data_IF_609853729174
#
_entry.id   IF_609853729174
#
_cell.length_a   1.000
_cell.length_b   1.000
_cell.length_c   1.000
_cell.angle_alpha   90.00
_cell.angle_beta   90.00
_cell.angle_gamma   90.00
#
_symmetry.space_group_name_H-M   'P 1'
#
loop_
_entity.id
_entity.type
_entity.pdbx_description
1 polymer ?
#
# COMPACT_ATOMS: atom_id res chain seq x y z
N UNK A 1 -3.78 17.94 -9.21
CA UNK A 1 -3.22 18.02 -10.68
C UNK A 1 -1.29 17.78 -10.69
N UNK A 2 -0.89 16.24 -11.27
CA UNK A 2 0.60 16.65 -11.25
C UNK A 2 1.25 17.00 -12.03
N UNK A 3 2.11 17.92 -11.70
CA UNK A 3 3.18 18.96 -12.26
C UNK A 3 4.17 18.73 -13.34
N UNK A 4 3.73 17.25 -14.19
CA UNK A 4 4.11 16.54 -15.71
C UNK A 4 5.14 18.22 -15.57
N UNK A 5 5.08 19.57 -15.87
CA UNK A 5 5.93 20.11 -16.60
C UNK A 5 6.85 20.31 -15.53
N UNK A 6 7.01 20.43 -14.47
CA UNK A 6 7.99 20.30 -13.64
C UNK A 6 8.81 18.86 -13.48
N UNK A 7 8.14 17.76 -13.83
CA UNK A 7 8.92 16.60 -13.95
C UNK A 7 10.06 16.25 -15.57
N UNK A 8 8.75 17.04 -16.10
CA UNK A 8 9.51 16.45 -17.55
C UNK A 8 10.80 17.16 -17.97
N UNK A 9 11.79 18.33 -16.89
CA UNK A 9 12.49 18.90 -17.31
C UNK A 9 14.10 17.69 -16.43
N UNK A 10 13.36 16.52 -15.91
CA UNK A 10 14.75 15.37 -15.17
C UNK A 10 15.19 14.94 -16.71
N UNK A 11 13.93 14.98 -17.66
CA UNK A 11 14.60 14.18 -19.07
C UNK A 11 14.54 14.84 -19.97
N UNK A 12 14.25 16.25 -20.15
CA UNK A 12 14.40 17.13 -21.08
C UNK A 12 14.25 18.66 -20.92
N UNK A 13 15.29 19.32 -21.21
CA UNK A 13 15.43 20.24 -20.53
C UNK A 13 14.86 21.96 -21.46
N UNK A 14 14.40 21.49 -22.44
CA UNK A 14 13.62 22.53 -23.87
C UNK A 14 12.29 21.84 -23.34
N UNK A 15 11.27 22.06 -22.30
CA UNK A 15 10.30 21.52 -22.42
C UNK A 15 8.97 22.48 -22.87
N UNK A 16 8.62 21.97 -23.91
CA UNK A 16 7.30 22.97 -24.49
C UNK A 16 6.13 22.07 -24.34
N UNK A 17 5.27 23.18 -24.33
CA UNK A 17 3.52 22.29 -24.00
C UNK A 17 3.21 21.46 -25.00
N UNK A 18 3.77 21.21 -25.95
CA UNK A 18 3.34 20.13 -27.03
C UNK A 18 4.02 18.82 -26.39
N UNK A 19 4.89 18.66 -25.60
CA UNK A 19 5.51 17.72 -25.35
C UNK A 19 4.93 17.26 -23.57
N UNK A 20 4.84 17.59 -22.84
CA UNK A 20 3.91 18.40 -21.66
C UNK A 20 2.15 17.76 -21.53
N UNK A 21 1.75 18.35 -22.93
CA UNK A 21 0.40 17.63 -23.15
C UNK A 21 0.16 15.98 -23.76
N UNK A 22 1.04 15.96 -24.23
CA UNK A 22 1.28 14.46 -24.88
C UNK A 22 1.71 13.52 -23.90
N UNK A 23 2.34 14.21 -22.33
CA UNK A 23 2.62 13.09 -21.38
C UNK A 23 1.37 12.59 -20.91
N UNK A 24 0.90 14.07 -20.37
CA UNK A 24 -0.25 14.38 -19.54
C UNK A 24 -1.45 13.14 -19.93
N UNK A 25 -1.35 12.89 -21.79
CA UNK A 25 -2.17 12.10 -22.06
C UNK A 25 -1.99 10.58 -22.41
N UNK A 26 -0.81 10.41 -21.65
CA UNK A 26 -0.21 9.11 -21.43
C UNK A 26 -0.02 8.68 -20.22
N UNK A 27 0.04 9.82 -19.27
CA UNK A 27 -0.12 9.65 -17.58
C UNK A 27 -1.78 8.72 -17.41
N UNK A 28 -2.77 9.43 -18.21
CA UNK A 28 -4.16 9.65 -18.41
C UNK A 28 -4.34 7.59 -18.26
N UNK A 29 -3.72 7.43 -19.56
CA UNK A 29 -3.22 6.00 -20.37
C UNK A 29 -3.15 5.03 -18.78
N UNK A 30 -1.95 5.51 -18.45
CA UNK A 30 -1.46 4.48 -16.91
C UNK A 30 -2.11 4.80 -15.74
N UNK A 31 -2.63 5.85 -15.81
CA UNK A 31 -3.64 5.52 -14.39
C UNK A 31 -4.57 5.24 -14.60
N UNK A 32 -5.45 4.61 -15.91
CA UNK A 32 -6.50 3.80 -16.19
C UNK A 32 -5.83 2.08 -16.12
N UNK A 33 -4.49 2.20 -16.15
CA UNK A 33 -3.93 0.61 -16.08
C UNK A 33 -3.96 0.34 -15.33
N UNK A 34 -3.06 1.57 -13.70
CA UNK A 34 -3.14 1.29 -12.50
C UNK A 34 -4.73 0.39 -11.72
N UNK A 35 -5.74 1.39 -12.43
CA UNK A 35 -6.47 1.22 -11.99
C UNK A 35 -7.30 -0.31 -11.94
N UNK A 36 -6.94 -0.72 -13.33
CA UNK A 36 -7.31 -2.07 -13.98
C UNK A 36 -6.51 -3.22 -13.11
N UNK A 37 -5.40 -2.93 -12.41
CA UNK A 37 -4.88 -4.32 -11.67
C UNK A 37 -5.40 -5.19 -10.35
N UNK A 38 -5.18 -6.02 -10.49
CA UNK A 38 -5.52 -6.75 -9.45
C UNK A 38 -4.36 -6.47 -8.45
N UNK A 39 -5.01 -6.54 -6.88
CA UNK A 39 -4.04 -5.75 -5.78
C UNK A 39 -3.05 -6.68 -5.61
N UNK A 40 -2.70 -7.55 -6.04
CA UNK A 40 -1.35 -8.50 -6.02
C UNK A 40 -0.44 -7.81 -7.45
N UNK A 41 -1.33 -7.59 -8.75
CA UNK A 41 -0.36 -7.47 -9.78
C UNK A 41 0.16 -5.52 -9.20
N UNK A 42 -0.55 -5.05 -8.58
CA UNK A 42 -0.18 -4.10 -7.59
C UNK A 42 1.01 -3.38 -7.17
N UNK A 43 1.37 -4.76 -6.16
CA UNK A 43 1.86 -4.70 -4.89
C UNK A 43 3.22 -4.79 -5.74
N UNK A 44 3.07 -5.99 -6.83
CA UNK A 44 4.55 -6.21 -7.55
C UNK A 44 4.96 -5.25 -8.43
N UNK A 45 4.12 -4.53 -8.68
CA UNK A 45 4.18 -3.03 -9.76
C UNK A 45 4.90 -2.16 -9.55
N UNK A 46 4.02 -1.93 -7.96
CA UNK A 46 5.24 -0.95 -7.35
C UNK A 46 6.60 -1.31 -6.66
N UNK A 47 6.88 -2.58 -6.31
CA UNK A 47 7.67 -3.27 -6.12
C UNK A 47 8.90 -2.54 -7.30
N UNK A 48 8.20 -3.29 -8.40
CA UNK A 48 9.22 -2.85 -9.72
C UNK A 48 9.65 -1.69 -9.95
N UNK A 49 8.60 -1.10 -9.95
CA UNK A 49 8.80 0.49 -10.12
C UNK A 49 9.86 0.94 -9.60
N UNK A 50 9.48 0.98 -7.84
CA UNK A 50 10.67 1.55 -6.96
C UNK A 50 11.95 1.25 -7.11
N UNK A 51 12.14 0.26 -6.66
CA UNK A 51 13.46 -0.67 -7.21
C UNK A 51 14.52 -0.03 -8.47
N UNK A 52 13.74 0.15 -9.47
CA UNK A 52 14.28 1.17 -10.67
C UNK A 52 14.56 2.54 -10.59
N UNK A 53 14.02 2.96 -9.09
CA UNK A 53 14.39 4.30 -9.02
C UNK A 53 15.72 4.84 -8.41
N UNK A 54 16.61 5.74 -8.75
CA UNK A 54 17.77 5.40 -8.56
C UNK A 54 19.12 5.09 -8.69
N UNK A 55 18.67 3.94 -10.00
CA UNK A 55 19.74 2.90 -10.35
C UNK A 55 19.47 3.29 -12.09
N UNK A 56 20.74 2.88 -12.50
CA UNK A 56 21.13 3.13 -13.86
C UNK A 56 20.46 1.71 -14.62
N UNK A 57 19.70 0.96 -13.27
CA UNK A 57 19.10 -0.34 -14.26
C UNK A 57 17.71 -0.01 -14.96
N UNK A 58 17.56 -0.19 -15.84
CA UNK A 58 16.46 -0.23 -16.75
C UNK A 58 14.78 -1.05 -16.51
N UNK A 59 13.69 -0.53 -16.54
CA UNK A 59 12.77 -1.07 -16.20
C UNK A 59 12.53 -2.77 -16.55
N UNK A 60 11.81 -3.29 -15.30
CA UNK A 60 11.88 -4.61 -16.36
C UNK A 60 10.29 -4.61 -17.56
N UNK A 61 11.03 -5.76 -19.03
CA UNK A 61 10.63 -5.14 -20.19
C UNK A 61 9.03 -5.34 -20.03
N UNK A 62 8.31 -6.28 -19.25
CA UNK A 62 6.75 -5.72 -19.06
C UNK A 62 6.10 -4.87 -18.77
N UNK A 63 7.13 -4.24 -17.94
CA UNK A 63 6.54 -3.14 -17.50
C UNK A 63 7.04 -1.40 -18.23
N UNK A 64 7.95 -1.85 -18.97
CA UNK A 64 8.71 -0.92 -19.42
C UNK A 64 7.77 -0.84 -20.87
N UNK A 65 7.67 -1.66 -21.72
CA UNK A 65 6.58 -2.00 -22.73
C UNK A 65 5.63 -0.76 -22.53
N UNK A 66 4.94 -1.37 -21.53
CA UNK A 66 3.36 -0.83 -20.94
C UNK A 66 3.38 0.78 -21.31
N UNK A 67 4.69 0.85 -20.51
CA UNK A 67 4.88 2.40 -20.69
C UNK A 67 5.34 3.16 -21.99
N UNK A 68 6.16 2.24 -22.56
CA UNK A 68 7.09 2.74 -23.99
C UNK A 68 5.05 2.86 -25.45
N UNK A 69 4.44 1.86 -24.96
CA UNK A 69 3.04 2.22 -25.55
C UNK A 69 2.05 3.00 -25.22
N UNK A 70 2.42 3.37 -24.29
CA UNK A 70 1.24 4.51 -23.93
C UNK A 70 1.93 5.91 -24.07
N UNK A 71 3.48 5.97 -24.03
CA UNK A 71 4.11 7.02 -24.32
C UNK A 71 4.20 7.40 -26.33
N UNK A 72 4.05 6.05 -26.80
CA UNK A 72 4.12 5.90 -28.07
C UNK A 72 2.43 6.29 -29.03
N UNK A 73 1.58 6.19 -28.30
CA UNK A 73 0.35 6.75 -28.46
C UNK A 73 0.32 8.14 -29.01
N UNK A 74 0.76 8.93 -28.37
CA UNK A 74 0.82 9.81 -27.99
C UNK A 74 1.51 10.73 -28.49
N UNK A 75 3.19 10.22 -28.87
CA UNK A 75 4.38 10.46 -29.51
C UNK A 75 4.87 9.48 -30.06
N UNK A 76 4.67 9.48 -31.09
CA UNK A 76 4.87 8.28 -32.41
C UNK A 76 6.38 8.71 -32.25
N UNK A 77 6.86 9.58 -32.38
CA UNK A 77 8.80 9.41 -32.28
C UNK A 77 9.95 9.15 -30.99
N UNK A 78 8.64 8.67 -30.17
CA UNK A 78 9.50 8.34 -28.57
C UNK A 78 10.01 6.70 -28.89
N UNK A 79 10.96 6.75 -28.82
CA UNK A 79 12.06 5.30 -29.05
C UNK A 79 12.40 4.85 -27.52
N UNK A 80 12.54 4.16 -27.20
CA UNK A 80 12.85 3.77 -25.73
C UNK A 80 14.20 3.50 -25.76
N UNK A 81 15.07 2.86 -26.83
CA UNK A 81 16.26 2.63 -26.82
C UNK A 81 17.16 3.86 -27.12
N UNK A 82 16.47 4.72 -27.14
CA UNK A 82 17.14 6.52 -27.33
C UNK A 82 17.04 7.08 -25.72
N UNK A 83 16.21 6.52 -24.81
CA UNK A 83 15.84 6.91 -23.70
C UNK A 83 17.08 6.54 -22.68
N UNK A 84 17.86 6.69 -21.89
CA UNK A 84 19.00 5.85 -21.35
C UNK A 84 18.20 5.37 -19.76
N UNK A 85 18.48 4.27 -19.36
CA UNK A 85 17.33 3.80 -18.29
C UNK A 85 16.45 3.78 -18.04
N UNK A 86 15.12 3.73 -19.19
CA UNK A 86 13.93 4.08 -19.15
C UNK A 86 13.30 5.23 -18.40
N UNK A 87 14.60 6.25 -18.23
CA UNK A 87 14.04 7.17 -17.09
C UNK A 87 12.83 8.29 -17.14
N UNK A 88 12.50 8.67 -18.73
CA UNK A 88 11.24 8.92 -19.21
C UNK A 88 10.03 8.28 -18.86
N UNK A 89 10.04 7.29 -18.86
CA UNK A 89 9.15 6.16 -18.31
C UNK A 89 8.94 5.96 -17.04
N UNK A 90 9.89 5.90 -16.64
CA UNK A 90 9.78 6.06 -14.81
C UNK A 90 9.05 7.08 -14.14
N UNK A 91 9.31 8.74 -14.89
CA UNK A 91 8.71 9.52 -14.65
C UNK A 91 7.38 9.87 -14.90
N UNK A 92 6.64 9.37 -16.15
CA UNK A 92 5.72 8.96 -16.37
C UNK A 92 4.76 7.95 -15.44
N UNK A 93 5.26 7.27 -15.33
CA UNK A 93 4.70 6.40 -14.49
C UNK A 93 4.64 6.45 -13.10
N UNK A 94 5.15 7.15 -12.13
CA UNK A 94 5.33 8.04 -11.49
C UNK A 94 4.60 9.21 -11.25
N UNK A 95 4.25 9.95 -12.08
CA UNK A 95 3.32 11.16 -12.24
C UNK A 95 2.04 10.64 -12.34
N UNK A 96 1.69 9.03 -13.14
CA UNK A 96 0.59 8.65 -12.99
C UNK A 96 0.01 7.99 -11.67
N UNK A 97 1.33 7.08 -10.82
CA UNK A 97 0.84 6.88 -9.68
C UNK A 97 0.67 8.19 -8.67
N UNK A 98 0.71 9.49 -8.62
CA UNK A 98 1.24 10.51 -8.03
C UNK A 98 -0.89 10.75 -8.27
N UNK A 99 -0.99 10.90 -9.59
CA UNK A 99 -2.35 11.29 -10.04
C UNK A 99 -3.16 10.44 -9.38
N UNK A 100 -3.07 9.35 -10.10
CA UNK A 100 -4.08 8.04 -9.21
C UNK A 100 -4.54 8.33 -7.88
N UNK A 101 -3.74 8.60 -6.95
CA UNK A 101 -3.36 8.83 -5.46
C UNK A 101 -4.47 10.21 -5.40
N UNK A 102 -4.06 11.13 -5.74
CA UNK A 102 -5.01 12.47 -5.78
C UNK A 102 -6.02 12.22 -6.55
N UNK A 103 -6.84 11.66 -7.28
CA UNK A 103 -7.81 11.74 -8.03
C UNK A 103 -8.59 10.63 -7.24
N UNK A 104 -8.58 9.56 -6.64
CA UNK A 104 -9.72 9.01 -5.87
C UNK A 104 -10.09 9.32 -4.87
N UNK A 105 -11.64 9.24 -4.97
CA UNK A 105 -12.64 9.68 -3.97
C UNK A 105 -12.98 8.96 -2.95
N UNK A 106 -12.56 9.16 -2.15
CA UNK A 106 -12.26 7.84 -0.37
C UNK A 106 -14.41 7.27 -0.31
N UNK A 107 -14.72 6.23 -1.21
CA UNK A 107 -15.84 5.74 -1.17
C UNK A 107 -15.50 4.37 -0.39
N UNK A 108 -14.64 3.53 -0.42
CA UNK A 108 -14.35 2.13 -0.09
C UNK A 108 -12.90 1.54 -0.14
N UNK A 109 -12.02 1.31 1.11
CA UNK A 109 -10.98 0.59 1.00
C UNK A 109 -11.20 -0.28 0.44
N UNK A 110 -10.09 -1.16 -0.14
CA UNK A 110 -9.46 -2.35 -0.40
C UNK A 110 -8.99 -2.44 -2.27
N UNK A 111 -9.23 -1.41 -2.82
CA UNK A 111 -8.94 -0.96 -4.31
C UNK A 111 -7.54 -1.76 -4.62
N UNK A 112 -7.09 -1.62 -6.02
CA UNK A 112 -5.93 -2.06 -6.35
C UNK A 112 -5.18 -0.92 -6.38
N UNK A 113 -5.73 0.35 -6.47
CA UNK A 113 -4.80 1.61 -6.16
C UNK A 113 -4.37 1.73 -4.95
N UNK A 114 -5.22 1.01 -3.44
CA UNK A 114 -4.97 1.44 -1.89
C UNK A 114 -3.82 0.51 -2.37
N UNK A 115 -3.37 -1.14 -2.31
CA UNK A 115 -2.46 -1.84 -2.08
C UNK A 115 -1.60 -1.16 -2.95
N UNK A 116 -1.70 -0.71 -4.38
CA UNK A 116 -0.09 0.32 -5.27
C UNK A 116 -0.22 1.11 -4.29
N UNK A 117 -0.51 1.33 -3.25
CA UNK A 117 -0.31 3.22 -2.87
C UNK A 117 0.89 2.78 -1.55
N UNK A 118 -0.43 1.74 -0.82
CA UNK A 118 0.80 1.03 0.28
C UNK A 118 1.73 0.43 0.06
N UNK A 119 1.86 -0.25 -1.01
CA UNK A 119 3.44 -0.85 -2.12
C UNK A 119 4.12 0.18 -1.85
N UNK A 120 3.78 1.35 -2.66
CA UNK A 120 5.14 1.93 -2.80
C UNK A 120 5.25 3.01 -1.61
N UNK A 121 4.84 3.16 -0.42
CA UNK A 121 5.02 3.91 0.45
C UNK A 121 5.50 2.85 1.22
N UNK A 122 5.54 2.03 1.27
CA UNK A 122 6.30 0.85 2.04
C UNK A 122 7.73 0.97 0.99
N UNK A 123 7.84 0.92 0.25
CA UNK A 123 8.68 0.57 -0.91
C UNK A 123 9.84 1.72 -0.81
N UNK A 124 9.71 3.07 -1.07
CA UNK A 124 9.96 4.39 -0.84
C UNK A 124 10.37 4.82 0.25
N UNK A 125 9.69 4.47 1.50
CA UNK A 125 10.34 4.84 2.64
C UNK A 125 11.26 3.58 3.27
N UNK A 126 11.99 2.53 2.68
CA UNK A 126 12.80 1.91 2.51
C UNK A 126 14.07 2.23 1.65
N UNK A 127 13.66 3.39 0.62
CA UNK A 127 14.75 3.60 -0.44
C UNK A 127 15.79 4.75 0.40
N UNK A 128 17.09 4.57 -0.08
CA UNK A 128 17.78 5.69 0.24
C UNK A 128 17.65 6.82 -0.24
N UNK A 129 17.99 8.43 -0.04
CA UNK A 129 17.73 9.44 -0.95
C UNK A 129 18.93 9.10 -1.99
N UNK A 130 18.09 9.95 -3.21
CA UNK A 130 18.65 9.67 -4.34
C UNK A 130 19.45 11.02 -4.59
N UNK A 131 20.31 10.72 -5.57
CA UNK A 131 21.67 11.65 -5.38
C UNK A 131 20.79 12.69 -6.29
N UNK A 132 20.36 12.56 -7.82
CA UNK A 132 19.64 13.13 -8.11
C UNK A 132 18.39 14.54 -7.99
N UNK A 133 18.95 15.34 -7.22
CA UNK A 133 17.94 16.32 -6.85
C UNK A 133 15.81 16.72 -7.41
N UNK A 134 15.96 16.51 -8.65
CA UNK A 134 14.78 16.55 -9.12
C UNK A 134 13.88 14.77 -9.05
N UNK A 135 15.31 14.06 -9.40
CA UNK A 135 14.61 12.66 -9.23
C UNK A 135 14.62 11.77 -7.76
N UNK A 136 14.92 12.72 -6.64
CA UNK A 136 14.67 12.26 -5.55
C UNK A 136 13.65 13.76 -4.76
N UNK A 137 13.16 14.22 -5.65
CA UNK A 137 12.27 14.96 -5.21
C UNK A 137 10.76 14.79 -5.54
N UNK A 138 11.00 13.90 -6.88
CA UNK A 138 9.97 13.65 -7.59
C UNK A 138 9.87 11.95 -6.73
N UNK A 139 10.76 11.29 -6.24
CA UNK A 139 10.46 10.03 -5.21
C UNK A 139 9.89 10.73 -3.55
N UNK A 140 9.80 11.33 -2.98
CA UNK A 140 9.80 12.10 -2.03
C UNK A 140 7.93 12.88 -2.43
N UNK A 141 7.72 13.30 -3.38
CA UNK A 141 6.62 13.46 -3.88
C UNK A 141 5.25 12.16 -3.74
N UNK A 142 6.01 11.47 -4.87
CA UNK A 142 5.34 10.15 -4.60
C UNK A 142 5.26 9.31 -3.38
N UNK A 143 6.30 9.28 -2.41
CA UNK A 143 5.98 8.89 -1.27
C UNK A 143 4.99 9.85 -0.36
N UNK A 144 4.95 10.63 -0.67
CA UNK A 144 4.25 11.82 0.34
C UNK A 144 2.35 11.22 -0.25
N UNK A 145 2.01 11.25 -1.53
CA UNK A 145 1.16 11.41 -2.30
C UNK A 145 0.42 9.52 -1.79
N UNK A 146 1.31 8.89 -1.79
CA UNK A 146 1.13 7.66 -1.49
C UNK A 146 0.90 7.04 -0.09
N UNK A 147 1.52 7.42 0.90
CA UNK A 147 1.29 7.53 2.31
C UNK A 147 0.07 8.64 2.75
N UNK A 148 -0.44 9.86 2.08
CA UNK A 148 -1.57 10.10 2.27
C UNK A 148 -2.80 9.66 2.13
N UNK A 149 -2.94 9.45 1.01
CA UNK A 149 -3.74 8.55 0.10
C UNK A 149 -3.87 7.12 1.36
N UNK A 150 -3.36 6.51 1.70
CA UNK A 150 -3.57 4.98 2.65
C UNK A 150 -3.98 5.61 3.69
N UNK A 151 -3.71 6.33 4.40
CA UNK A 151 -4.45 7.30 5.89
C UNK A 151 -5.71 7.82 5.46
N UNK A 152 -5.25 8.28 4.31
CA UNK A 152 -6.93 8.95 3.91
C UNK A 152 -8.19 7.89 3.39
N UNK A 153 -7.65 6.96 3.13
CA UNK A 153 -8.36 5.60 2.84
C UNK A 153 -8.72 4.84 4.26
N UNK A 154 -7.52 4.71 5.03
CA UNK A 154 -7.84 4.19 6.38
C UNK A 154 -8.97 4.44 7.26
N UNK A 155 -8.71 6.22 7.57
CA UNK A 155 -9.47 6.75 7.93
C UNK A 155 -10.99 6.91 7.53
N UNK A 156 -11.45 6.68 6.34
CA UNK A 156 -12.62 6.83 5.72
C UNK A 156 -13.21 5.59 5.28
N UNK A 157 -12.68 4.73 5.68
CA UNK A 157 -13.05 2.84 5.50
C UNK A 157 -13.52 2.74 6.78
N UNK A 158 -12.93 3.62 8.15
CA UNK A 158 -13.56 3.08 9.08
C UNK A 158 -14.77 4.08 9.56
N UNK A 159 -14.86 4.84 8.79
CA UNK A 159 -16.44 6.23 9.41
C UNK A 159 -17.76 4.53 9.12
N UNK A 160 -18.42 5.07 10.54
CA UNK A 160 -19.95 4.38 10.61
C UNK A 160 -20.33 4.59 9.33
N UNK A 161 -21.52 3.98 8.73
CA UNK A 161 -22.33 3.60 8.36
C UNK A 161 -23.83 4.19 9.01
N UNK A 162 -24.36 5.32 8.25
CA UNK A 162 -25.78 5.32 8.80
C UNK A 162 -26.72 3.92 8.42
N UNK A 163 -27.65 3.78 8.91
CA UNK A 163 -28.29 2.41 9.06
C UNK A 163 -29.80 3.27 8.26
N UNK A 164 -30.04 3.13 7.39
CA UNK A 164 -31.34 3.63 6.99
C UNK A 164 -32.43 3.23 7.25
N UNK A 165 -33.60 3.56 7.88
CA UNK A 165 -34.89 2.88 7.83
C UNK A 165 -35.59 2.39 6.98
N UNK A 166 -35.87 0.92 6.94
CA UNK A 166 -36.60 0.47 5.73
C UNK A 166 -38.09 1.74 5.02
N UNK A 167 -37.82 2.00 4.09
CA UNK A 167 -38.88 2.65 3.41
C UNK A 167 -39.92 2.02 3.08
N UNK A 168 -41.28 2.41 3.07
CA UNK A 168 -42.54 1.62 2.66
C UNK A 168 -42.25 0.94 1.56
N UNK A 169 -42.50 -0.20 1.00
CA UNK A 169 -42.31 -1.24 -0.28
C UNK A 169 -43.76 -0.63 -0.86
N UNK A 170 -43.56 -0.29 -1.40
CA UNK A 170 -44.82 0.08 -2.45
C UNK A 170 -45.19 -0.93 -3.65
N UNK A 171 -45.64 -2.43 -3.58
CA UNK A 171 -45.88 -3.61 -4.67
C UNK A 171 -47.35 -3.32 -4.34
N UNK A 172 -47.60 -2.83 -6.08
CA UNK A 172 -49.00 -2.98 -6.38
C UNK A 172 -49.58 -4.12 -6.34
N UNK A 173 -50.88 -4.16 -5.45
CA UNK A 173 -51.85 -5.20 -4.99
C UNK A 173 -51.92 -6.64 -6.72
N UNK A 174 -52.41 -5.97 -7.95
CA UNK A 174 -52.51 -6.60 -9.04
C UNK A 174 -50.89 -7.08 -9.92
N UNK A 175 -49.76 -7.07 -8.49
CA UNK A 175 -48.38 -7.88 -9.24
C UNK A 175 -48.75 -9.43 -9.53
N UNK A 176 -49.50 -10.15 -10.46
CA UNK A 176 -48.94 -11.53 -10.65
C UNK A 176 -47.80 -11.97 -10.46
N UNK A 177 -46.58 -11.37 -10.53
CA UNK A 177 -44.94 -12.15 -10.53
C UNK A 177 -44.88 -11.77 -9.54
N UNK A 178 -44.42 -12.67 -8.66
CA UNK A 178 -43.74 -12.93 -7.29
C UNK A 178 -42.04 -12.42 -7.17
N UNK A 179 -41.38 -12.72 -8.79
CA UNK A 179 -40.05 -11.75 -8.43
C UNK A 179 -40.40 -10.36 -8.54
N UNK A 180 -41.22 -9.00 -8.49
CA UNK A 180 -40.92 -8.13 -8.22
C UNK A 180 -41.25 -7.96 -6.97
N UNK A 181 -42.03 -8.77 -6.47
CA UNK A 181 -42.08 -8.72 -4.76
C UNK A 181 -41.08 -8.57 -3.74
N UNK A 182 -40.33 -9.68 -4.24
CA UNK A 182 -38.90 -9.91 -3.76
C UNK A 182 -38.10 -9.23 -3.74
N UNK A 183 -37.79 -8.42 -5.36
CA UNK A 183 -36.87 -7.30 -5.48
C UNK A 183 -37.73 -5.91 -5.00
N UNK A 184 -38.52 -5.81 -5.10
CA UNK A 184 -38.56 -4.15 -4.33
C UNK A 184 -38.43 -4.59 -2.69
N UNK A 185 -38.55 -5.53 -2.05
CA UNK A 185 -38.46 -5.81 -0.72
C UNK A 185 -36.83 -5.88 -0.38
N UNK A 186 -36.14 -6.95 -1.66
CA UNK A 186 -34.41 -6.58 -1.44
C UNK A 186 -34.11 -5.38 -1.62
N UNK A 187 -34.68 -4.09 -2.53
CA UNK A 187 -33.76 -2.99 -2.64
C UNK A 187 -34.36 -1.74 -1.72
N UNK A 188 -35.27 -2.56 -0.65
CA UNK A 188 -35.80 -1.36 0.38
C UNK A 188 -34.90 -1.83 1.51
N UNK A 189 -34.59 -3.35 1.62
CA UNK A 189 -34.01 -3.43 2.82
C UNK A 189 -32.58 -3.73 2.56
N UNK A 190 -32.16 -4.25 1.37
CA UNK A 190 -30.34 -4.19 1.46
C UNK A 190 -29.43 -2.83 1.96
N UNK A 191 -29.93 -1.62 1.41
CA UNK A 191 -29.05 -0.80 2.32
C UNK A 191 -28.72 -0.58 3.40
N UNK A 192 -29.90 -1.05 4.43
CA UNK A 192 -30.14 -1.03 5.91
C UNK A 192 -28.87 -2.29 6.14
N UNK A 193 -29.07 -3.75 5.74
CA UNK A 193 -28.55 -5.06 5.79
C UNK A 193 -27.05 -4.57 5.30
N UNK A 194 -26.70 -3.82 4.54
CA UNK A 194 -24.99 -3.17 4.27
C UNK A 194 -24.52 -2.99 5.50
N UNK A 195 -24.89 -1.95 5.71
CA UNK A 195 -24.51 -0.80 6.19
C UNK A 195 -24.49 -1.68 7.90
N UNK A 196 -25.44 -2.23 8.59
CA UNK A 196 -25.37 -3.51 9.39
C UNK A 196 -24.13 -4.12 9.56
N UNK A 197 -23.79 -4.37 8.24
CA UNK A 197 -22.64 -5.64 8.13
C UNK A 197 -21.32 -5.12 7.84
N UNK A 198 -21.24 -3.90 7.29
CA UNK A 198 -19.88 -2.88 7.55
C UNK A 198 -19.20 -2.31 8.97
N UNK A 199 -21.02 -1.59 9.46
CA UNK A 199 -20.53 -1.47 11.04
C UNK A 199 -20.48 -2.74 11.49
N UNK A 200 -20.78 -4.05 11.77
CA UNK A 200 -20.28 -4.79 12.24
C UNK A 200 -18.85 -5.72 11.98
N UNK A 201 -18.11 -5.44 10.89
CA UNK A 201 -17.01 -5.66 10.51
C UNK A 201 -16.30 -5.06 11.36
N UNK A 202 -16.84 -3.57 11.43
CA UNK A 202 -15.79 -2.51 12.01
C UNK A 202 -15.74 -2.44 13.61
N UNK A 203 -16.85 -3.24 13.75
CA UNK A 203 -16.85 -3.15 15.27
C UNK A 203 -16.11 -4.68 15.89
N UNK A 204 -15.93 -5.92 14.98
CA UNK A 204 -15.45 -6.61 15.21
C UNK A 204 -13.47 -6.43 14.88
N UNK A 205 -13.17 -5.87 14.50
CA UNK A 205 -11.46 -5.32 14.20
C UNK A 205 -11.63 -4.05 15.48
N UNK A 206 -12.35 -3.36 15.89
CA UNK A 206 -12.22 -2.48 16.51
C UNK A 206 -11.94 -3.92 17.82
N UNK A 207 -12.70 -5.02 18.32
CA UNK A 207 -12.70 -5.24 19.35
C UNK A 207 -11.44 -6.27 19.43
N UNK A 208 -11.13 -6.87 18.61
CA UNK A 208 -10.29 -8.16 18.07
C UNK A 208 -8.94 -7.03 18.21
N UNK A 209 -8.65 -5.77 17.89
CA UNK A 209 -7.57 -5.39 18.58
C UNK A 209 -7.20 -4.63 19.79
N UNK A 210 -8.37 -4.10 20.45
CA UNK A 210 -8.53 -3.79 21.37
C UNK A 210 -8.17 -5.28 22.65
N UNK A 211 -8.41 -6.53 22.20
CA UNK A 211 -8.21 -7.75 23.01
C UNK A 211 -6.89 -7.67 22.60
N UNK A 212 -6.47 -7.97 22.24
CA UNK A 212 -4.89 -7.89 21.59
C UNK A 212 -4.51 -7.17 22.39
N UNK A 213 -4.49 -5.48 22.26
CA UNK A 213 -4.11 -4.54 23.21
C UNK A 213 -4.11 -4.71 24.94
N UNK A 214 -5.58 -5.29 25.16
CA UNK A 214 -5.23 -5.59 27.06
C UNK A 214 -4.55 -6.93 27.10
N UNK A 215 -4.57 -8.03 25.91
CA UNK A 215 -3.67 -9.17 26.39
C UNK A 215 -2.02 -8.64 26.66
N UNK A 216 -1.32 -7.82 26.18
CA UNK A 216 -0.12 -7.17 26.39
C UNK A 216 0.95 -8.45 26.06
N UNK A 217 -0.14 -9.65 24.98
CA UNK A 217 1.24 -10.75 24.67
C UNK A 217 1.31 -10.86 23.17
N UNK A 218 2.46 -10.95 22.72
CA UNK A 218 2.79 -11.78 21.72
C UNK A 218 1.82 -12.45 20.85
N UNK A 219 0.79 -12.50 20.19
CA UNK A 219 0.02 -14.13 20.11
C UNK A 219 1.56 -14.86 18.73
N UNK A 220 1.90 -14.09 17.68
CA UNK A 220 3.03 -14.89 17.10
C UNK A 220 4.04 -15.52 17.86
N UNK A 221 4.68 -14.88 18.70
CA UNK A 221 5.84 -15.52 19.64
C UNK A 221 5.35 -16.14 20.63
N UNK A 222 4.12 -15.90 21.46
CA UNK A 222 3.35 -16.36 22.20
C UNK A 222 4.14 -16.19 23.52
N UNK A 223 4.63 -14.93 23.84
CA UNK A 223 5.62 -13.93 25.03
C UNK A 223 4.48 -12.85 25.63
N UNK A 224 4.68 -12.73 26.55
CA UNK A 224 4.51 -11.11 26.97
C UNK A 224 4.99 -10.10 26.50
N UNK A 225 4.64 -9.18 25.87
CA UNK A 225 5.20 -8.08 25.23
C UNK A 225 6.57 -7.33 26.26
N UNK A 226 6.00 -7.22 27.16
CA UNK A 226 6.85 -6.62 28.26
C UNK A 226 7.85 -7.06 28.41
N UNK A 227 8.41 -8.11 28.39
CA UNK A 227 9.43 -9.17 28.57
C UNK A 227 10.45 -9.35 27.41
N UNK A 228 10.10 -8.79 25.97
CA UNK A 228 10.67 -9.16 24.83
C UNK A 228 11.76 -7.25 25.06
N UNK A 229 12.64 -7.63 23.91
CA UNK A 229 13.67 -6.43 23.86
C UNK A 229 13.07 -5.26 23.44
N UNK A 230 13.46 -4.32 23.36
CA UNK A 230 12.47 -3.25 22.58
C UNK A 230 12.44 -3.31 21.08
N UNK A 231 13.31 -3.24 20.47
CA UNK A 231 13.14 -3.67 18.81
C UNK A 231 12.56 -4.84 18.80
N UNK A 232 12.45 -6.11 19.27
CA UNK A 232 12.11 -7.16 18.62
C UNK A 232 10.25 -7.15 19.44
N UNK A 233 10.66 -6.14 20.63
CA UNK A 233 8.96 -6.26 21.11
C UNK A 233 8.16 -5.24 20.11
N UNK A 234 8.76 -4.12 19.30
CA UNK A 234 8.42 -3.26 18.02
C UNK A 234 7.82 -4.22 17.45
N UNK A 235 8.80 -4.85 16.30
CA UNK A 235 8.31 -5.33 15.76
C UNK A 235 7.17 -6.52 15.85
N UNK A 236 7.15 -7.56 17.11
CA UNK A 236 6.18 -8.47 17.04
C UNK A 236 5.58 -7.34 17.56
N UNK A 237 4.96 -6.09 17.61
CA UNK A 237 3.54 -5.67 18.48
C UNK A 237 3.54 -5.21 16.87
N UNK A 238 4.28 -4.88 16.10
CA UNK A 238 3.96 -4.43 14.74
C UNK A 238 2.97 -5.36 14.01
N UNK A 239 3.65 -6.78 13.98
CA UNK A 239 3.07 -8.08 13.09
C UNK A 239 1.71 -8.51 13.62
N UNK A 240 1.73 -8.47 15.29
CA UNK A 240 0.48 -9.15 15.99
C UNK A 240 -0.95 -7.92 15.49
N UNK A 241 -0.47 -6.63 15.64
CA UNK A 241 -1.73 -5.66 15.38
C UNK A 241 -1.77 -5.73 13.47
N UNK A 242 -1.11 -6.09 12.80
CA UNK A 242 -1.51 -6.23 11.38
C UNK A 242 -1.88 -7.16 11.45
N UNK A 243 -2.08 -8.38 11.79
CA UNK A 243 -3.23 -9.37 11.99
C UNK A 243 -4.48 -9.36 12.16
N UNK A 244 -4.54 -8.17 12.91
CA UNK A 244 -5.92 -7.63 13.28
C UNK A 244 -6.73 -6.60 12.27
N UNK A 245 -5.83 -6.33 11.56
CA UNK A 245 -6.52 -5.02 10.80
C UNK A 245 -7.39 -6.29 9.72
N UNK A 246 -8.91 -5.20 9.34
CA UNK A 246 -9.56 -5.77 8.32
C UNK A 246 -8.81 -4.94 6.67
N UNK A 247 -8.53 -3.38 7.25
CA UNK A 247 -8.01 -2.77 6.24
C UNK A 247 -6.88 -1.86 6.49
N UNK A 248 -6.32 -1.30 5.78
CA UNK A 248 -4.87 -0.57 5.56
C UNK A 248 -4.53 0.03 7.36
N UNK A 249 -3.38 0.13 7.64
CA UNK A 249 -3.49 0.92 8.91
C UNK A 249 -3.72 2.47 9.23
N UNK A 250 -4.71 2.86 9.89
CA UNK A 250 -4.24 4.38 10.54
C UNK A 250 -3.26 5.19 10.95
N UNK A 251 -3.31 6.00 11.22
CA UNK A 251 -2.13 6.27 12.60
C UNK A 251 -2.39 6.29 13.80
N UNK A 252 -4.16 6.18 14.29
CA UNK A 252 -4.20 5.37 15.50
C UNK A 252 -3.40 4.25 15.58
N UNK A 253 -4.06 3.15 14.63
CA UNK A 253 -3.64 1.94 15.00
C UNK A 253 -2.00 1.89 15.44
N UNK A 254 -1.04 2.78 14.53
CA UNK A 254 0.25 3.02 14.71
C UNK A 254 0.80 3.18 15.41
N UNK A 255 -0.16 4.54 16.36
CA UNK A 255 0.10 5.07 17.56
C UNK A 255 -0.30 3.86 18.74
N UNK A 256 -1.43 3.31 18.45
CA UNK A 256 -1.83 2.63 19.69
C UNK A 256 -0.54 0.88 19.67
N UNK A 257 0.23 0.31 18.93
CA UNK A 257 1.02 -0.11 18.32
C UNK A 257 2.32 -0.15 19.27
N UNK A 258 2.74 1.40 19.10
CA UNK A 258 4.16 1.82 19.01
C UNK A 258 3.72 2.43 20.57
N UNK A 259 2.59 2.69 21.02
CA UNK A 259 2.80 3.33 22.24
C UNK A 259 3.55 3.22 23.83
N UNK A 260 4.32 2.00 24.09
CA UNK A 260 5.16 1.60 25.49
C UNK A 260 6.44 0.99 24.56
N UNK A 261 6.44 1.44 23.39
CA UNK A 261 8.02 1.06 23.14
C UNK A 261 8.76 2.02 22.96
N UNK A 262 9.87 2.07 23.64
CA UNK A 262 10.54 2.94 24.26
C UNK A 262 12.00 3.11 22.87
N UNK A 263 12.12 4.48 22.69
CA UNK A 263 13.35 4.73 21.51
C UNK A 263 14.66 4.24 22.02
N UNK A 264 14.69 2.76 21.78
CA UNK A 264 16.11 2.57 22.00
C UNK A 264 17.29 2.98 21.06
N UNK A 265 18.45 2.01 21.22
CA UNK A 265 19.53 2.53 20.06
C UNK A 265 19.22 2.02 18.93
N UNK A 266 19.44 2.80 17.63
CA UNK A 266 19.23 2.95 16.07
C UNK A 266 19.81 1.23 15.98
N UNK A 267 18.87 0.36 15.15
CA UNK A 267 19.45 -0.76 14.20
C UNK A 267 19.11 -1.05 13.06
N UNK A 268 20.55 -1.44 12.21
CA UNK A 268 20.51 -1.75 10.83
C UNK A 268 19.33 -3.25 10.92
N UNK A 269 18.97 -3.36 9.77
CA UNK A 269 18.62 -4.38 9.49
C UNK A 269 19.11 -5.92 9.46
N UNK A 270 20.42 -6.14 9.38
CA UNK A 270 21.08 -7.29 10.16
C UNK A 270 21.49 -6.86 11.56
N UNK A 271 21.64 -6.26 12.08
CA UNK A 271 21.53 -6.15 13.54
C UNK A 271 19.97 -6.50 14.56
N UNK A 272 18.81 -6.24 13.95
CA UNK A 272 17.66 -6.86 14.00
C UNK A 272 17.32 -7.58 14.12
N UNK A 273 17.58 -8.48 12.76
CA UNK A 273 17.76 -9.59 12.16
C UNK A 273 18.62 -10.52 13.16
N UNK A 274 19.34 -10.74 13.57
CA UNK A 274 20.32 -11.00 14.72
C UNK A 274 20.05 -11.14 16.23
N UNK A 275 19.37 -9.93 16.69
CA UNK A 275 18.46 -9.55 17.72
C UNK A 275 17.29 -10.45 17.56
N UNK A 276 16.62 -10.72 16.89
CA UNK A 276 15.38 -11.36 16.65
C UNK A 276 15.71 -13.02 16.68
N UNK A 277 16.90 -13.37 16.42
CA UNK A 277 17.47 -15.20 16.40
C UNK A 277 16.56 -15.87 16.07
N UNK A 278 16.00 -17.18 16.76
CA UNK A 278 15.11 -18.18 16.76
C UNK A 278 13.77 -17.88 16.64
N UNK A 279 13.93 -16.20 17.32
CA UNK A 279 11.93 -15.68 17.32
C UNK A 279 11.42 -15.42 15.85
N UNK A 280 12.32 -15.32 14.89
CA UNK A 280 12.38 -15.06 13.56
C UNK A 280 11.27 -15.95 12.85
N UNK A 281 11.35 -17.29 12.67
CA UNK A 281 10.80 -18.17 12.63
C UNK A 281 9.95 -18.47 13.16
N UNK A 282 9.30 -18.13 14.41
CA UNK A 282 7.61 -17.92 14.63
C UNK A 282 7.11 -16.81 14.24
N UNK A 283 7.92 -15.49 13.80
CA UNK A 283 7.29 -14.32 13.55
C UNK A 283 6.51 -14.83 11.56
N UNK A 284 7.85 -15.22 10.86
CA UNK A 284 7.56 -15.61 9.61
C UNK A 284 6.40 -16.76 9.35
N UNK A 285 6.12 -17.51 10.26
CA UNK A 285 5.24 -18.60 10.20
C UNK A 285 3.44 -18.45 9.38
N UNK A 286 2.93 -17.39 9.79
CA UNK A 286 2.10 -16.62 9.29
C UNK A 286 1.46 -15.85 7.88
N UNK A 287 2.78 -15.44 7.74
CA UNK A 287 3.05 -14.79 6.61
C UNK A 287 3.53 -15.39 5.57
N UNK A 288 2.92 -15.09 4.02
CA UNK A 288 3.51 -15.97 3.03
C UNK A 288 4.95 -15.94 2.64
N UNK A 289 5.38 -16.52 1.93
CA UNK A 289 7.01 -16.12 0.91
C UNK A 289 6.66 -14.99 0.29
N UNK A 290 7.52 -14.08 0.58
CA UNK A 290 7.75 -12.70 0.07
C UNK A 290 8.18 -13.13 -1.60
N UNK A 291 7.86 -12.84 -3.00
CA UNK A 291 8.00 -13.38 -3.97
C UNK A 291 9.15 -12.38 -4.30
N UNK A 292 9.77 -12.43 -5.20
CA UNK A 292 11.12 -12.03 -5.53
C UNK A 292 11.00 -10.24 -5.86
N UNK A 293 10.18 -10.62 -7.01
CA UNK A 293 9.98 -9.40 -7.45
C UNK A 293 9.08 -8.38 -6.34
N UNK A 294 8.60 -8.58 -5.11
CA UNK A 294 7.89 -8.47 -4.51
C UNK A 294 8.94 -7.49 -2.90
N UNK A 295 10.12 -7.88 -3.47
CA UNK A 295 11.18 -7.78 -1.98
C UNK A 295 11.42 -6.42 -1.65
N UNK A 296 11.45 -5.38 -3.02
CA UNK A 296 11.45 -4.03 -2.74
C UNK A 296 9.73 -3.11 -1.27
N UNK A 297 8.94 -3.97 -1.64
CA UNK A 297 7.85 -3.22 -0.88
C UNK A 297 7.79 -4.07 0.16
N UNK A 298 8.41 -5.36 0.64
CA UNK A 298 8.66 -5.77 1.76
C UNK A 298 10.20 -6.60 2.58
N UNK A 299 11.00 -5.31 2.36
CA UNK A 299 11.95 -5.44 2.71
C UNK A 299 12.60 -6.23 4.37
N UNK A 300 11.15 -5.98 5.38
CA UNK A 300 11.21 -6.52 6.96
C UNK A 300 11.29 -8.19 6.97
N UNK A 301 10.12 -8.22 6.41
CA UNK A 301 9.42 -9.53 5.63
C UNK A 301 10.29 -10.54 5.20
N UNK A 302 10.71 -10.19 4.22
CA UNK A 302 11.78 -10.83 3.46
C UNK A 302 13.02 -11.19 4.16
N UNK A 303 13.87 -10.34 5.15
CA UNK A 303 14.85 -10.67 6.01
C UNK A 303 14.48 -11.28 7.32
N UNK A 304 13.00 -11.19 7.54
CA UNK A 304 12.38 -12.12 8.59
C UNK A 304 12.40 -13.47 8.37
N UNK A 305 11.92 -13.89 6.65
CA UNK A 305 11.30 -14.90 6.39
C UNK A 305 12.87 -15.87 5.95
N UNK A 306 13.96 -15.22 5.24
CA UNK A 306 15.24 -15.72 4.13
C UNK A 306 16.45 -15.61 5.25
N UNK A 307 16.14 -14.49 6.42
CA UNK A 307 17.52 -14.28 7.19
C UNK A 307 18.21 -13.94 6.13
N UNK A 308 18.44 -13.26 4.90
CA UNK A 308 19.30 -12.44 4.15
C UNK A 308 18.51 -11.02 4.03
N UNK A 309 19.85 -10.08 4.65
CA UNK A 309 19.70 -8.47 4.61
C UNK A 309 20.21 -7.79 3.78
N UNK A 310 19.92 -8.36 2.27
CA UNK A 310 19.77 -7.51 0.93
C UNK A 310 19.31 -6.86 0.46
N UNK A 311 18.89 -5.80 0.39
CA UNK A 311 18.04 -4.60 0.87
C UNK A 311 18.93 -2.76 0.74
N UNK A 312 18.30 -2.44 -0.38
CA UNK A 312 18.74 -1.00 -0.73
C UNK A 312 19.36 -0.15 0.92
N UNK A 313 18.90 -0.12 1.39
CA UNK A 313 18.87 0.36 2.69
C UNK A 313 19.18 -0.49 4.15
N UNK A 314 19.70 -1.53 4.01
CA UNK A 314 20.09 -2.57 5.20
C UNK A 314 20.59 -1.86 6.25
N UNK A 315 21.53 -0.99 5.76
CA UNK A 315 22.58 -1.08 6.70
C UNK A 315 22.54 0.51 7.59
N UNK A 316 21.38 1.14 6.72
CA UNK A 316 20.79 2.59 7.62
C UNK A 316 19.84 1.93 9.06
N UNK A 317 21.00 2.87 9.82
CA UNK A 317 20.20 2.50 11.39
C UNK A 317 18.62 3.00 11.41
N UNK A 318 17.56 2.12 12.24
CA UNK A 318 16.59 2.79 12.15
C UNK A 318 15.74 2.41 13.94
N UNK A 319 15.38 3.49 14.19
CA UNK A 319 14.40 2.90 15.75
C UNK A 319 13.73 2.16 16.10
N UNK A 320 13.54 1.33 16.96
CA UNK A 320 12.47 0.97 17.31
C UNK A 320 11.32 0.61 16.87
N UNK A 321 10.66 2.16 17.25
CA UNK A 321 9.16 2.98 16.48
C UNK A 321 9.17 3.06 15.10
N UNK A 322 10.44 3.15 14.19
CA UNK A 322 10.37 2.83 13.12
C UNK A 322 10.37 1.41 12.14
N UNK A 323 11.32 0.58 13.12
CA UNK A 323 10.77 -1.09 12.93
C UNK A 323 9.90 -1.81 13.10
N UNK A 324 8.79 -1.28 14.27
CA UNK A 324 7.69 -1.53 14.33
C UNK A 324 6.47 -1.00 13.25
N UNK A 325 6.44 0.69 13.14
CA UNK A 325 6.02 1.05 12.03
C UNK A 325 5.87 0.73 10.51
N UNK A 326 6.98 -0.19 10.49
CA UNK A 326 7.18 -1.02 8.98
C UNK A 326 6.78 -2.12 9.26
N UNK A 327 6.89 -3.00 10.25
CA UNK A 327 6.35 -4.21 10.43
C UNK A 327 4.74 -4.19 10.23
N UNK A 328 4.61 -2.97 11.03
CA UNK A 328 2.41 -3.08 10.89
C UNK A 328 2.52 -2.46 9.52
N UNK A 329 2.68 -2.02 8.20
CA UNK A 329 2.30 -1.82 6.84
C UNK A 329 2.99 -2.85 6.41
N UNK A 330 4.13 -3.34 6.65
CA UNK A 330 4.56 -4.48 5.49
C UNK A 330 3.58 -6.03 5.88
N UNK A 331 3.91 -5.93 7.16
CA UNK A 331 2.19 -7.01 8.04
C UNK A 331 0.93 -6.82 7.37
N UNK A 332 0.43 -5.85 7.40
CA UNK A 332 -1.10 -5.61 7.19
C UNK A 332 -1.27 -5.72 5.15
N UNK A 333 -0.10 -5.35 4.62
CA UNK A 333 -0.07 -5.56 3.79
C UNK A 333 -0.37 -7.00 3.08
N UNK A 334 0.93 -7.69 3.40
CA UNK A 334 0.70 -9.20 3.67
C UNK A 334 -0.83 -10.27 3.85
N UNK A 335 -1.26 -9.64 4.78
CA UNK A 335 -2.33 -9.68 5.78
C UNK A 335 -3.52 -9.70 5.07
N UNK A 336 -4.04 -8.43 4.48
CA UNK A 336 -5.49 -8.08 3.71
C UNK A 336 -5.01 -8.56 2.51
N UNK A 337 -3.50 -8.88 1.84
CA UNK A 337 -3.60 -9.64 0.29
C UNK A 337 -4.47 -11.21 0.56
N UNK A 338 -4.01 -11.79 1.68
CA UNK A 338 -5.03 -13.20 2.03
C UNK A 338 -6.05 -12.97 2.24
N UNK A 339 -6.65 -12.13 2.69
CA UNK A 339 -7.79 -11.37 3.26
C UNK A 339 -9.07 -11.23 2.09
N UNK A 340 -8.67 -11.59 0.82
CA UNK A 340 -9.35 -11.46 -0.37
C UNK A 340 -10.41 -11.87 -0.93
N UNK A 341 -10.96 -13.38 0.10
CA UNK A 341 -12.07 -13.90 0.00
C UNK A 341 -13.27 -13.15 0.63
N UNK A 342 -13.07 -11.96 1.23
CA UNK A 342 -13.85 -10.98 1.97
C UNK A 342 -13.60 -9.68 2.37
N UNK A 343 -12.21 -9.75 1.97
CA UNK A 343 -11.57 -7.67 2.57
C UNK A 343 -10.99 -7.23 1.30
N UNK A 344 -11.12 -7.54 0.03
CA UNK A 344 -10.59 -6.54 -0.30
C UNK A 344 -11.42 -5.82 -1.76
#
# INVERSE_FOLDING_TARGET
>A
MSNMAEYARIFDTGTDDGLVEKRLKAVAEIKAWFESLTPDLAISTASRISSSFGTSACLPDEIAAIGEEKIQRHAVSFVRSANPDDLQIKVVLAVAAIDVFQSVTAKSGGTSVDALAAAFWSALAFQRPLELEKVERLRQDLLTASRTHVLKIADAARARQTVPSIGLVSISQDSTQPSRVNKAFSQAVEPMISAMRENAVLDREELDFMWWLLSGRSELLDEPLDSLPGAVRAVAAGLDGALKLRRLPADAHRNIVLRNIENGEPLSLMELIELLGERRTKLATNFDSVKADESAVFPLMAAIKTGSTDACASDEKKTAWEWGARALLEGAIQHLRKGTANGL
#
